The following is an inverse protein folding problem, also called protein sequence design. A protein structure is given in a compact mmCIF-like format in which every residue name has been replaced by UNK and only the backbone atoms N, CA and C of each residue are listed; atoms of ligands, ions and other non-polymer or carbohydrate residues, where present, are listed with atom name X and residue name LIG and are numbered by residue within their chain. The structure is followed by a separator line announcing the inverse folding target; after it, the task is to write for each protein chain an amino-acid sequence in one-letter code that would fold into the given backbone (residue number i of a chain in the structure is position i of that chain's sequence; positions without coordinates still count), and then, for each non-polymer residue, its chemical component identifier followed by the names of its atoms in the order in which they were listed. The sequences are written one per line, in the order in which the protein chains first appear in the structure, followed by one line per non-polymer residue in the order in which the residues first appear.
data_IF_184171759349
#
_entry.id   IF_184171759349
#
_cell.length_a   1.000
_cell.length_b   1.000
_cell.length_c   1.000
_cell.angle_alpha   90.00
_cell.angle_beta   90.00
_cell.angle_gamma   90.00
#
_symmetry.space_group_name_H-M   'P 1'
#
loop_
_entity.id
_entity.type
_entity.pdbx_description
1 polymer ?
#
# COMPACT_ATOMS: atom_id res chain seq x y z
N UNK A 1 8.25 5.47 -19.11
CA UNK A 1 6.94 5.14 -18.34
C UNK A 1 8.11 6.21 -16.78
N UNK A 2 9.54 5.75 -16.68
CA UNK A 2 9.30 6.41 -15.39
C UNK A 2 9.02 8.09 -14.99
N UNK A 3 8.54 8.89 -15.99
CA UNK A 3 7.79 10.09 -15.28
C UNK A 3 6.30 9.86 -14.71
N UNK A 4 6.10 9.04 -15.21
CA UNK A 4 4.31 8.61 -14.59
C UNK A 4 4.64 8.28 -13.70
N UNK A 5 5.15 7.03 -12.73
CA UNK A 5 5.64 6.54 -11.97
C UNK A 5 6.29 8.21 -10.86
N UNK A 6 7.00 8.49 -10.92
CA UNK A 6 7.60 10.04 -10.61
C UNK A 6 6.21 10.51 -10.16
N UNK A 7 5.48 11.42 -10.81
CA UNK A 7 4.22 12.08 -10.76
C UNK A 7 3.87 11.24 -9.30
N UNK A 8 3.44 10.24 -8.86
CA UNK A 8 2.76 9.36 -7.86
C UNK A 8 3.56 9.41 -6.78
N UNK A 9 4.88 9.56 -6.72
CA UNK A 9 5.68 9.85 -5.67
C UNK A 9 5.49 11.36 -5.19
N UNK A 10 5.01 12.40 -6.12
CA UNK A 10 5.45 13.53 -6.07
C UNK A 10 3.89 14.27 -5.68
N UNK A 11 2.54 13.39 -6.08
CA UNK A 11 1.52 13.46 -6.03
C UNK A 11 1.60 12.91 -4.59
N UNK A 12 1.80 11.60 -4.05
CA UNK A 12 1.55 11.07 -3.01
C UNK A 12 2.58 11.89 -2.09
N UNK A 13 3.20 12.99 -2.02
CA UNK A 13 4.29 13.52 -1.03
C UNK A 13 3.18 14.10 0.20
N UNK A 14 4.15 14.19 1.75
CA UNK A 14 3.13 14.98 2.82
C UNK A 14 4.59 15.41 3.37
N UNK A 15 4.43 17.02 3.87
CA UNK A 15 5.58 17.46 5.06
C UNK A 15 5.20 17.51 6.14
N UNK A 16 4.70 15.80 6.67
CA UNK A 16 4.21 15.95 7.52
C UNK A 16 4.84 14.72 8.72
N UNK A 17 5.71 15.31 9.54
CA UNK A 17 6.38 14.50 10.20
C UNK A 17 5.94 13.73 11.36
N UNK A 18 6.04 12.14 11.49
CA UNK A 18 5.59 11.42 12.31
C UNK A 18 6.71 11.42 13.45
N UNK A 19 6.02 10.58 14.76
CA UNK A 19 6.93 10.22 16.22
C UNK A 19 7.85 8.98 15.63
N UNK A 20 7.24 8.24 14.34
CA UNK A 20 8.07 6.86 13.91
C UNK A 20 9.33 7.19 13.13
N UNK A 21 9.25 8.55 12.31
CA UNK A 21 10.42 8.65 11.79
C UNK A 21 11.25 9.02 12.06
N UNK A 22 11.55 9.55 13.63
CA UNK A 22 12.84 9.94 14.18
C UNK A 22 13.59 8.23 14.62
N UNK A 23 12.82 7.34 15.07
CA UNK A 23 13.18 6.06 15.47
C UNK A 23 13.52 4.96 14.71
N UNK A 24 12.96 5.49 13.56
CA UNK A 24 13.64 4.43 12.11
C UNK A 24 14.60 5.35 10.74
N UNK A 25 14.67 6.88 11.13
CA UNK A 25 15.49 7.52 10.18
C UNK A 25 16.65 8.27 11.03
N UNK A 26 16.47 7.88 12.08
CA UNK A 26 17.26 8.90 13.25
C UNK A 26 17.39 10.50 12.98
N UNK A 27 16.12 10.64 12.44
CA UNK A 27 16.16 12.31 11.74
C UNK A 27 14.65 12.81 12.49
N UNK A 28 14.63 14.27 12.29
CA UNK A 28 13.12 15.02 12.40
C UNK A 28 12.86 14.91 10.84
N UNK A 29 13.84 15.31 10.39
CA UNK A 29 13.85 16.14 8.54
C UNK A 29 12.85 15.11 7.71
N UNK A 30 12.00 15.01 7.24
CA UNK A 30 11.18 15.10 6.37
C UNK A 30 11.77 15.41 4.75
N UNK A 31 12.61 14.48 4.24
CA UNK A 31 12.87 14.71 2.48
C UNK A 31 12.29 16.07 2.28
N UNK A 32 12.58 17.03 1.28
CA UNK A 32 12.02 17.37 0.26
C UNK A 32 11.28 17.24 -1.12
N UNK A 33 12.11 16.17 -1.64
CA UNK A 33 11.67 15.58 -3.12
C UNK A 33 12.41 14.29 -3.04
N UNK A 34 11.41 13.16 -3.42
CA UNK A 34 12.02 12.25 -3.90
C UNK A 34 12.00 11.63 -5.10
N UNK A 35 13.59 11.17 -6.05
CA UNK A 35 13.71 11.00 -7.19
C UNK A 35 13.98 9.43 -7.46
N UNK A 36 13.15 9.02 -8.61
CA UNK A 36 12.84 7.44 -8.44
C UNK A 36 13.78 7.30 -9.57
N UNK A 37 14.46 6.35 -9.17
CA UNK A 37 15.53 5.87 -9.76
C UNK A 37 15.18 4.40 -10.73
N UNK A 38 14.53 3.81 -10.34
CA UNK A 38 13.93 2.71 -11.09
C UNK A 38 12.50 1.80 -10.42
N UNK A 39 11.59 1.00 -11.26
CA UNK A 39 10.46 0.43 -11.23
C UNK A 39 10.66 -1.00 -11.67
N UNK A 40 10.11 -1.58 -11.02
CA UNK A 40 10.17 -3.12 -11.23
C UNK A 40 9.13 -3.60 -11.03
N UNK A 41 7.92 -4.40 -11.94
CA UNK A 41 6.83 -5.04 -11.86
C UNK A 41 7.01 -6.51 -11.84
N UNK A 42 6.24 -6.84 -10.47
CA UNK A 42 6.36 -7.89 -9.89
C UNK A 42 4.94 -9.01 -11.11
N UNK A 43 5.25 -9.90 -11.00
CA UNK A 43 4.59 -10.77 -12.54
C UNK A 43 4.50 -12.01 -11.62
N UNK A 44 3.96 -12.07 -10.39
CA UNK A 44 3.37 -13.62 -9.55
C UNK A 44 2.34 -14.19 -9.68
N UNK A 45 2.02 -15.07 -10.96
CA UNK A 45 0.96 -15.45 -11.12
C UNK A 45 0.03 -16.22 -10.10
N UNK A 46 1.06 -16.83 -9.43
CA UNK A 46 0.36 -17.73 -7.96
C UNK A 46 -0.49 -16.29 -7.15
N UNK A 47 0.62 -15.45 -6.51
CA UNK A 47 -0.15 -14.46 -6.58
C UNK A 47 -1.13 -13.68 -6.28
N UNK A 48 -1.23 -13.79 -7.75
CA UNK A 48 -2.25 -12.62 -8.61
C UNK A 48 -3.47 -13.84 -8.88
N UNK A 49 -3.70 -14.78 -8.80
CA UNK A 49 -4.52 -15.76 -8.40
C UNK A 49 -5.26 -15.94 -7.53
N UNK A 50 -4.50 -15.55 -6.01
CA UNK A 50 -5.16 -15.59 -4.77
C UNK A 50 -5.62 -14.46 -4.92
N UNK A 51 -5.00 -13.21 -5.21
CA UNK A 51 -5.31 -11.61 -5.01
C UNK A 51 -7.13 -11.65 -6.04
N UNK A 52 -6.70 -12.23 -7.20
CA UNK A 52 -8.30 -12.13 -7.55
C UNK A 52 -9.47 -12.64 -7.38
N UNK A 53 -9.29 -14.15 -6.90
CA UNK A 53 -10.04 -15.05 -6.42
C UNK A 53 -11.04 -14.80 -4.91
N UNK A 54 -10.15 -13.52 -4.05
CA UNK A 54 -10.39 -13.20 -2.53
C UNK A 54 -11.28 -11.95 -3.09
N UNK A 55 -10.71 -10.87 -4.53
CA UNK A 55 -11.34 -9.86 -4.90
C UNK A 55 -13.00 -10.02 -5.35
N UNK A 56 -12.89 -11.35 -6.33
CA UNK A 56 -14.41 -11.95 -6.86
C UNK A 56 -15.16 -12.04 -5.07
N UNK A 57 -14.75 -12.92 -4.56
CA UNK A 57 -15.45 -13.20 -2.62
C UNK A 57 -16.21 -11.98 -2.34
N UNK A 58 -14.82 -10.61 -2.58
CA UNK A 58 -15.22 -9.79 -1.83
C UNK A 58 -16.61 -8.96 -2.74
N UNK A 59 -15.85 -8.94 -4.13
CA UNK A 59 -17.66 -8.44 -4.91
C UNK A 59 -19.06 -9.37 -4.58
N UNK A 60 -18.99 -10.61 -4.67
CA UNK A 60 -20.00 -11.40 -3.94
C UNK A 60 -20.49 -11.05 -2.98
N UNK A 61 -19.55 -11.05 -1.87
CA UNK A 61 -20.26 -10.95 -0.41
C UNK A 61 -21.05 -9.35 -0.59
N UNK A 62 -20.42 -8.45 -1.19
CA UNK A 62 -20.98 -7.08 -1.62
C UNK A 62 -22.38 -6.91 -2.36
N UNK A 63 -22.60 -8.26 -3.65
CA UNK A 63 -23.44 -8.33 -4.30
C UNK A 63 -24.55 -9.14 -3.52
N UNK A 64 -24.02 -9.64 -2.31
CA UNK A 64 -25.39 -10.68 -1.66
C UNK A 64 -26.11 -9.61 -0.47
N UNK A 65 -25.11 -8.71 0.15
CA UNK A 65 -25.93 -7.84 0.77
C UNK A 65 -26.58 -7.01 0.30
N UNK A 66 -26.10 -6.23 -0.43
CA UNK A 66 -26.83 -5.38 -1.31
C UNK A 66 -28.43 -5.46 -1.72
N UNK A 67 -28.59 -7.08 -1.59
CA UNK A 67 -29.88 -7.68 -1.91
C UNK A 67 -31.03 -8.33 -0.56
N UNK A 68 -29.89 -8.05 0.76
CA UNK A 68 -30.80 -8.44 1.93
C UNK A 68 -31.54 -7.20 2.19
N UNK A 69 -32.94 -7.36 2.57
CA UNK A 69 -33.15 -6.03 3.11
C UNK A 69 -33.62 -5.58 4.57
N UNK A 70 -31.90 -5.97 5.18
CA UNK A 70 -31.47 -5.70 6.64
C UNK A 70 -30.48 -4.66 6.53
N UNK A 71 -30.74 -3.85 7.60
CA UNK A 71 -29.32 -2.41 7.83
C UNK A 71 -28.19 -3.04 8.30
N UNK A 72 -27.66 -3.17 7.60
CA UNK A 72 -26.15 -3.63 7.38
C UNK A 72 -25.62 -2.29 7.69
N UNK A 73 -24.30 -2.30 8.48
CA UNK A 73 -24.04 -1.15 8.49
C UNK A 73 -23.32 -0.67 7.34
N UNK A 74 -23.74 0.64 6.53
CA UNK A 74 -23.08 0.92 5.60
C UNK A 74 -21.49 1.42 5.97
N UNK A 75 -20.08 0.32 5.30
CA UNK A 75 -19.22 0.99 5.84
C UNK A 75 -18.65 2.06 5.17
N UNK A 76 -18.06 2.71 5.80
CA UNK A 76 -17.43 4.17 5.08
C UNK A 76 -16.66 3.66 3.47
N UNK A 77 -16.89 4.24 2.27
CA UNK A 77 -15.92 4.36 1.28
C UNK A 77 -14.94 5.55 1.41
N UNK A 78 -13.91 4.97 1.01
CA UNK A 78 -13.15 6.14 0.71
C UNK A 78 -12.50 6.38 -0.47
N UNK A 79 -13.04 7.45 -1.16
CA UNK A 79 -12.29 8.29 -2.55
C UNK A 79 -11.29 9.09 -2.32
N UNK A 80 -10.97 9.74 -1.50
CA UNK A 80 -10.27 10.36 -0.74
C UNK A 80 -8.45 9.51 -0.66
N UNK A 81 -8.22 8.73 -1.37
CA UNK A 81 -6.69 7.96 -0.39
C UNK A 81 -5.97 8.69 -2.02
N UNK A 82 -4.90 9.12 -1.63
CA UNK A 82 -3.77 9.78 -2.20
C UNK A 82 -2.95 8.99 -3.64
N UNK A 83 -2.89 7.90 -3.02
CA UNK A 83 -2.62 7.04 -3.99
C UNK A 83 -3.51 6.61 -4.95
N UNK A 84 -4.86 6.42 -4.81
CA UNK A 84 -5.68 5.97 -5.99
C UNK A 84 -5.58 7.47 -7.48
N UNK A 85 -6.19 8.47 -6.69
CA UNK A 85 -5.90 9.62 -7.19
C UNK A 85 -4.72 9.71 -8.12
N UNK A 86 -3.65 9.12 -7.58
CA UNK A 86 -2.45 9.67 -8.14
C UNK A 86 -1.90 8.42 -9.19
N UNK A 87 -3.02 7.55 -9.33
CA UNK A 87 -2.78 5.67 -9.88
C UNK A 87 -3.86 6.00 -11.03
N UNK A 88 -4.88 5.97 -11.05
CA UNK A 88 -6.15 6.59 -11.70
C UNK A 88 -5.43 7.15 -12.93
N UNK A 89 -4.48 7.97 -12.85
CA UNK A 89 -4.12 8.55 -14.57
C UNK A 89 -3.13 7.51 -15.39
N UNK A 90 -2.51 6.19 -14.24
CA UNK A 90 -1.60 5.51 -14.58
C UNK A 90 -1.92 4.50 -15.70
N UNK A 91 -3.34 4.85 -15.77
CA UNK A 91 -3.98 3.34 -16.98
C UNK A 91 -3.90 1.77 -15.93
N UNK A 92 -3.75 1.87 -15.38
CA UNK A 92 -3.58 0.40 -14.47
C UNK A 92 -5.62 -0.19 -14.58
N UNK A 93 -5.28 -1.59 -14.02
CA UNK A 93 -6.45 -2.49 -13.85
C UNK A 93 -7.51 -1.53 -12.65
N UNK A 94 -8.81 -1.46 -13.79
CA UNK A 94 -9.85 -0.84 -12.97
C UNK A 94 -9.80 -1.35 -11.21
N UNK A 95 -9.87 -0.48 -10.04
CA UNK A 95 -10.15 -0.66 -9.36
C UNK A 95 -11.32 -0.57 -8.78
N UNK A 96 -12.08 -1.30 -8.04
CA UNK A 96 -13.12 -1.82 -7.50
C UNK A 96 -13.55 -1.03 -6.02
N UNK A 97 -14.25 0.23 -6.31
CA UNK A 97 -14.27 1.13 -5.22
C UNK A 97 -15.81 0.71 -4.33
N UNK A 98 -16.39 -0.78 -4.89
CA UNK A 98 -17.47 -1.16 -4.11
C UNK A 98 -17.14 -1.69 -2.97
N UNK A 99 -15.39 -2.00 -2.94
CA UNK A 99 -14.93 -3.03 -1.85
C UNK A 99 -13.74 -2.31 -1.52
N UNK A 100 -13.35 -1.10 -1.34
CA UNK A 100 -12.59 0.01 -0.87
C UNK A 100 -11.39 -0.82 -1.68
N UNK A 101 -10.87 -1.19 -2.76
CA UNK A 101 -9.60 -1.45 -3.31
C UNK A 101 -8.88 -0.25 -3.71
N UNK A 102 -7.19 -0.76 -3.09
CA UNK A 102 -6.55 0.85 -3.45
C UNK A 102 -5.29 0.25 -3.79
N UNK A 103 -4.51 1.09 -4.26
CA UNK A 103 -3.21 1.16 -4.16
C UNK A 103 -2.32 1.42 -3.03
N UNK A 104 -1.33 1.13 -2.47
CA UNK A 104 -1.00 1.34 -0.96
C UNK A 104 0.63 1.20 -1.31
N UNK A 105 1.74 2.32 -0.34
CA UNK A 105 2.90 1.88 -0.29
C UNK A 105 3.29 0.84 0.58
N UNK A 106 4.20 0.15 0.91
CA UNK A 106 4.99 -0.73 2.10
C UNK A 106 6.28 -0.14 1.99
N UNK A 107 6.97 0.65 3.04
CA UNK A 107 8.34 0.97 3.18
C UNK A 107 8.82 -0.20 3.62
N UNK A 108 9.98 -0.96 2.96
CA UNK A 108 10.69 -1.99 3.66
C UNK A 108 12.05 -1.69 3.33
N UNK A 109 13.04 -3.31 3.42
CA UNK A 109 14.36 -3.43 3.01
C UNK A 109 14.01 -4.15 1.83
N UNK A 110 15.16 -4.25 0.87
CA UNK A 110 15.15 -4.61 -0.67
C UNK A 110 14.69 -6.41 -0.44
N UNK A 111 15.81 -6.92 0.35
CA UNK A 111 15.27 -8.47 0.80
C UNK A 111 13.92 -8.63 1.17
N UNK A 112 13.53 -8.30 1.98
CA UNK A 112 12.03 -7.57 2.58
C UNK A 112 10.87 -7.62 1.21
N UNK A 113 11.60 -6.49 0.27
CA UNK A 113 11.06 -6.36 -0.67
C UNK A 113 10.81 -7.66 -1.94
N UNK A 114 11.86 -7.98 -1.98
CA UNK A 114 12.51 -9.45 -2.96
C UNK A 114 11.58 -10.41 -2.33
N UNK A 115 11.53 -11.24 -0.75
CA UNK A 115 10.74 -12.00 -0.60
C UNK A 115 8.80 -11.67 0.11
N UNK A 116 8.63 -10.64 -0.41
CA UNK A 116 7.06 -10.37 -0.55
C UNK A 116 6.69 -10.72 -1.81
N UNK A 117 7.65 -10.53 -3.22
CA UNK A 117 7.40 -9.84 -4.29
C UNK A 117 7.16 -11.66 -4.81
N UNK A 118 8.05 -12.82 -3.87
CA UNK A 118 7.95 -14.43 -4.30
C UNK A 118 7.18 -14.96 -3.46
N UNK A 119 6.65 -14.41 -2.54
CA UNK A 119 5.86 -15.50 -1.11
C UNK A 119 5.15 -14.89 -0.28
N UNK A 120 4.31 -13.41 -0.69
CA UNK A 120 3.62 -12.80 -0.35
C UNK A 120 3.82 -12.31 0.93
N UNK A 121 2.91 -11.56 1.84
CA UNK A 121 3.12 -10.68 2.94
C UNK A 121 2.96 -11.75 3.98
N UNK A 122 3.31 -12.17 5.08
CA UNK A 122 3.79 -12.42 6.13
C UNK A 122 3.15 -13.09 7.13
N UNK A 123 2.23 -13.30 7.75
CA UNK A 123 1.35 -12.47 8.37
C UNK A 123 2.15 -12.88 9.80
N UNK A 124 2.99 -13.98 10.09
CA UNK A 124 3.58 -14.55 11.12
C UNK A 124 4.44 -13.24 11.55
N UNK A 125 4.90 -12.64 10.57
CA UNK A 125 6.47 -11.49 10.99
C UNK A 125 5.15 -10.16 10.83
N UNK A 126 4.13 -10.32 11.14
CA UNK A 126 3.21 -8.89 11.53
C UNK A 126 3.78 -8.44 12.93
N UNK A 127 4.26 -6.88 13.15
CA UNK A 127 4.34 -6.49 14.29
C UNK A 127 6.06 -6.72 14.45
N UNK A 128 6.64 -7.76 13.60
CA UNK A 128 8.36 -8.26 14.39
C UNK A 128 9.15 -6.67 13.88
N UNK A 129 8.90 -5.62 13.00
CA UNK A 129 9.54 -4.77 12.75
C UNK A 129 9.55 -3.31 13.33
N UNK A 130 8.36 -3.40 13.50
CA UNK A 130 7.49 -1.81 13.95
C UNK A 130 6.64 -1.77 15.04
N UNK A 131 6.56 -3.10 15.07
CA UNK A 131 4.88 -3.31 16.63
C UNK A 131 3.99 -3.41 16.21
N UNK A 132 2.65 -3.12 16.66
CA UNK A 132 1.62 -3.95 16.73
C UNK A 132 0.26 -3.34 17.46
N UNK A 133 0.59 -1.58 16.62
CA UNK A 133 -0.28 -0.27 17.65
C UNK A 133 -1.43 -0.59 17.19
N UNK A 134 -1.80 -1.17 15.62
CA UNK A 134 -3.48 -0.90 15.11
C UNK A 134 -3.72 -2.80 15.25
N UNK A 135 -2.77 -3.48 15.90
CA UNK A 135 -2.88 -4.94 15.69
C UNK A 135 -1.88 -5.78 14.97
N UNK A 136 -2.04 -6.93 14.51
CA UNK A 136 -0.97 -7.62 13.90
C UNK A 136 -1.27 -7.96 12.29
N UNK A 137 -0.83 -7.25 11.64
CA UNK A 137 -1.01 -7.11 10.14
C UNK A 137 0.07 -6.74 9.57
N UNK A 138 -0.18 -6.34 8.17
CA UNK A 138 1.20 -5.67 7.08
C UNK A 138 0.20 -4.36 7.24
N UNK A 139 1.13 -2.97 7.64
CA UNK A 139 0.90 -1.66 7.86
C UNK A 139 1.25 -1.43 5.75
N UNK A 140 0.47 -0.60 5.64
CA UNK A 140 0.82 0.18 4.25
C UNK A 140 0.36 1.20 4.20
N UNK A 141 0.29 2.72 3.38
CA UNK A 141 0.51 3.96 3.22
C UNK A 141 0.52 4.60 2.34
N UNK A 142 -0.63 5.58 2.35
CA UNK A 142 -0.74 6.40 1.09
C UNK A 142 -0.35 7.27 0.75
N UNK A 143 0.80 7.91 1.60
CA UNK A 143 2.01 8.71 1.22
C UNK A 143 3.62 8.05 1.04
N UNK A 144 3.75 8.27 0.15
CA UNK A 144 5.40 7.78 -0.36
C UNK A 144 6.65 8.16 1.51
N UNK A 145 5.81 9.71 1.69
CA UNK A 145 6.80 10.21 2.95
C UNK A 145 6.89 9.52 4.09
N UNK A 146 5.46 8.92 3.99
CA UNK A 146 5.09 7.79 6.03
C UNK A 146 6.01 6.55 5.39
N UNK A 147 5.75 5.88 4.00
CA UNK A 147 6.39 4.39 3.72
C UNK A 147 8.00 4.66 3.55
N UNK A 148 8.71 5.96 3.40
CA UNK A 148 10.10 6.15 3.31
C UNK A 148 10.50 5.91 4.90
N UNK A 149 9.63 6.41 5.87
CA UNK A 149 10.00 6.09 7.29
C UNK A 149 10.59 4.69 7.29
N UNK A 150 9.72 4.08 6.97
CA UNK A 150 9.81 2.44 7.46
C UNK A 150 10.93 2.06 5.91
N UNK A 151 11.37 2.69 4.65
CA UNK A 151 12.73 2.16 3.95
C UNK A 151 14.00 2.08 4.89
N UNK A 152 14.53 1.17 4.22
CA UNK A 152 15.72 0.77 5.16
C UNK A 152 16.89 0.21 4.15
N UNK A 153 17.68 1.25 3.54
CA UNK A 153 19.22 0.75 3.08
C UNK A 153 19.66 -0.75 3.46
N UNK A 154 19.63 -1.50 2.61
CA UNK A 154 20.40 -2.62 3.10
C UNK A 154 21.85 -2.39 2.17
N UNK A 155 23.61 -2.05 2.71
CA UNK A 155 24.20 -2.43 2.26
C UNK A 155 24.65 -3.26 1.38
N UNK A 156 24.58 -3.04 -0.09
CA UNK A 156 24.78 -4.49 -1.13
C UNK A 156 26.13 -4.88 -0.53
#
# INVERSE_FOLDING_TARGET
ELGRFQKLLDTTYSDVTTRDRVNHTKTWMVPRSFTLKAVRRNENSRLWRKYTVRKAELINERDTLDKSEGDLMDFKQYTDVKTTEAWEELAADELEDRINEWYLFHGTSASAAKNICESDFKMRLAGSATGTLYGRGSYLAESITKADEYSKDERG
#
